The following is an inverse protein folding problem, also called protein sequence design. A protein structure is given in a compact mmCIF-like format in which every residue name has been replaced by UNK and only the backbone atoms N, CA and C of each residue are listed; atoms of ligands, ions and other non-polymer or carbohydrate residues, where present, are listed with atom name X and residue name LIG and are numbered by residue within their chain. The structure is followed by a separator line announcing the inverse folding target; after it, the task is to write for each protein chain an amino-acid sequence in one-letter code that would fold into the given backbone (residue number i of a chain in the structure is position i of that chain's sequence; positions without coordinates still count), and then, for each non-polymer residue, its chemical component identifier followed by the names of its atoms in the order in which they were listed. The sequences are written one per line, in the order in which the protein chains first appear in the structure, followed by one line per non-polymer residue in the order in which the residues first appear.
data_IF_626116050732
#
_entry.id   IF_626116050732
#
_cell.length_a   1.000
_cell.length_b   1.000
_cell.length_c   1.000
_cell.angle_alpha   90.00
_cell.angle_beta   90.00
_cell.angle_gamma   90.00
#
_symmetry.space_group_name_H-M   'P 1'
#
loop_
_entity.id
_entity.type
_entity.pdbx_description
1 polymer ?
#
# COMPACT_ATOMS: atom_id res chain seq x y z
N UNK A 1 13.38 -8.57 -5.50
CA UNK A 1 12.90 -8.68 -4.06
C UNK A 1 13.20 -10.21 -4.45
N UNK A 2 14.11 -10.41 -2.91
CA UNK A 2 13.55 -11.97 -3.12
C UNK A 2 13.76 -12.79 -1.50
N UNK A 3 12.96 -13.84 -1.34
CA UNK A 3 13.08 -14.00 0.13
C UNK A 3 13.98 -15.49 0.12
N UNK A 4 14.97 -15.70 1.16
CA UNK A 4 15.99 -16.59 1.14
C UNK A 4 16.20 -17.19 2.65
N UNK A 5 15.92 -18.50 2.47
CA UNK A 5 16.48 -19.55 3.52
C UNK A 5 17.46 -20.27 3.63
N UNK A 6 18.37 -19.74 4.89
CA UNK A 6 19.59 -20.12 4.72
C UNK A 6 20.51 -20.10 3.47
N UNK A 7 20.42 -18.45 2.97
CA UNK A 7 21.36 -18.55 1.50
C UNK A 7 20.51 -18.80 0.44
N UNK A 8 19.73 -19.77 0.41
CA UNK A 8 19.10 -20.00 -0.96
C UNK A 8 17.75 -19.75 -0.99
N UNK A 9 17.18 -19.14 -2.37
CA UNK A 9 16.31 -18.25 -2.92
C UNK A 9 14.58 -18.88 -2.80
N UNK A 10 13.84 -18.55 -2.42
CA UNK A 10 12.96 -19.19 -2.29
C UNK A 10 12.05 -19.02 -3.74
N UNK A 11 10.87 -19.80 -3.89
CA UNK A 11 10.09 -20.12 -5.41
C UNK A 11 8.55 -20.19 -4.89
N UNK A 12 8.00 -20.41 -5.93
CA UNK A 12 6.59 -20.61 -5.55
C UNK A 12 6.28 -22.02 -5.25
N UNK A 13 7.69 -23.20 -6.01
CA UNK A 13 7.99 -24.68 -5.22
C UNK A 13 7.58 -24.56 -3.74
N UNK A 14 8.55 -23.69 -2.97
CA UNK A 14 8.70 -23.31 -1.51
C UNK A 14 7.74 -22.99 -0.94
N UNK A 15 6.67 -22.67 -1.41
CA UNK A 15 5.44 -22.08 -0.79
C UNK A 15 5.39 -19.93 -0.89
N UNK A 16 6.77 -19.83 -1.68
CA UNK A 16 6.47 -18.40 -1.98
C UNK A 16 5.38 -18.07 -2.80
N UNK A 17 4.35 -16.85 -1.77
CA UNK A 17 3.58 -15.82 -2.24
C UNK A 17 4.01 -14.61 -2.94
N UNK A 18 4.00 -14.70 -4.42
CA UNK A 18 4.04 -13.27 -4.49
C UNK A 18 2.70 -12.20 -4.82
N UNK A 19 3.06 -10.72 -4.28
CA UNK A 19 1.24 -10.01 -3.99
C UNK A 19 1.18 -9.52 -5.78
N UNK A 20 2.09 -9.91 -6.52
CA UNK A 20 2.48 -8.99 -7.93
C UNK A 20 3.40 -7.82 -7.26
N UNK A 21 3.77 -7.24 -8.46
CA UNK A 21 3.98 -5.83 -8.48
C UNK A 21 2.80 -4.61 -8.69
N UNK A 22 1.78 -3.91 -7.43
CA UNK A 22 1.10 -3.39 -7.43
C UNK A 22 1.14 -2.02 -7.59
N UNK A 23 0.91 -0.82 -8.57
CA UNK A 23 0.81 0.57 -8.51
C UNK A 23 0.27 1.09 -7.38
N UNK A 24 0.71 2.33 -6.81
CA UNK A 24 0.16 3.25 -6.34
C UNK A 24 -0.51 4.08 -6.70
N UNK A 25 -1.37 4.81 -5.92
CA UNK A 25 -2.19 6.26 -6.12
C UNK A 25 -0.67 7.33 -6.76
N UNK A 26 0.16 7.53 -5.88
CA UNK A 26 1.04 8.20 -6.01
C UNK A 26 2.56 8.11 -7.53
N UNK A 27 1.95 6.89 -7.80
CA UNK A 27 2.91 6.48 -9.41
C UNK A 27 3.98 5.55 -8.77
N UNK A 28 4.01 5.24 -7.25
CA UNK A 28 5.29 4.20 -6.60
C UNK A 28 4.40 3.00 -7.27
N UNK A 29 5.76 1.83 -6.83
CA UNK A 29 5.12 0.60 -6.68
C UNK A 29 5.38 -0.13 -5.15
N UNK A 30 4.48 -0.71 -5.09
CA UNK A 30 4.30 -1.57 -3.79
C UNK A 30 4.88 -3.12 -4.66
N UNK A 31 5.35 -4.38 -3.40
CA UNK A 31 5.26 -5.78 -3.85
C UNK A 31 5.69 -6.15 -2.69
N UNK A 32 4.41 -7.57 -2.40
CA UNK A 32 4.86 -7.95 -0.98
C UNK A 32 5.52 -9.46 -1.28
N UNK A 33 6.07 -10.27 -1.31
CA UNK A 33 6.66 -11.63 -0.63
C UNK A 33 6.21 -11.95 0.37
N UNK A 34 5.36 -13.19 0.29
CA UNK A 34 5.06 -14.13 1.95
C UNK A 34 5.84 -15.64 1.68
N UNK A 35 6.01 -16.07 2.33
CA UNK A 35 6.70 -17.56 3.03
C UNK A 35 5.85 -18.12 4.19
N UNK A 36 5.42 -19.33 4.41
CA UNK A 36 4.53 -20.04 5.45
C UNK A 36 5.71 -20.30 6.33
N UNK A 37 5.81 -20.22 7.79
CA UNK A 37 7.09 -20.76 8.51
C UNK A 37 6.59 -21.41 9.43
N UNK A 38 6.92 -22.48 10.00
CA UNK A 38 7.20 -23.51 11.04
C UNK A 38 7.56 -22.99 11.94
N UNK A 39 6.50 -22.83 13.29
CA UNK A 39 7.13 -22.29 14.84
C UNK A 39 8.64 -23.35 15.36
N UNK A 40 8.73 -24.33 14.63
CA UNK A 40 9.85 -25.28 14.72
C UNK A 40 11.03 -24.95 14.00
N UNK A 41 10.65 -23.62 13.05
CA UNK A 41 11.80 -23.45 12.00
C UNK A 41 12.89 -22.49 12.48
N UNK A 42 14.09 -22.93 12.81
CA UNK A 42 15.34 -22.30 13.29
C UNK A 42 15.80 -21.64 12.31
N UNK A 43 15.49 -22.14 10.76
CA UNK A 43 16.45 -21.21 9.89
C UNK A 43 15.94 -19.73 9.76
N UNK A 44 17.58 -19.41 9.35
CA UNK A 44 17.90 -17.62 9.31
C UNK A 44 17.08 -17.45 7.73
N UNK A 45 16.12 -16.40 8.11
CA UNK A 45 15.59 -15.99 6.83
C UNK A 45 16.33 -14.69 6.30
N UNK A 46 16.05 -14.20 5.03
CA UNK A 46 16.31 -12.87 4.77
C UNK A 46 15.55 -12.56 3.51
N UNK A 47 15.05 -11.08 3.67
CA UNK A 47 14.68 -10.05 2.30
C UNK A 47 15.58 -9.34 1.81
N UNK A 48 16.09 -9.65 0.63
CA UNK A 48 17.02 -8.48 -0.63
C UNK A 48 16.18 -8.08 -1.19
N UNK A 49 16.43 -6.77 -0.92
CA UNK A 49 15.50 -6.00 -2.23
C UNK A 49 16.72 -5.10 -3.28
N UNK A 50 16.93 -5.76 -4.31
CA UNK A 50 17.63 -5.21 -4.89
C UNK A 50 16.93 -3.77 -6.17
N UNK A 51 17.31 -2.41 -6.55
CA UNK A 51 16.44 -1.63 -7.16
C UNK A 51 17.55 -1.03 -7.86
N UNK A 52 17.03 -1.11 -9.14
CA UNK A 52 18.43 -0.01 -10.22
C UNK A 52 18.83 1.68 -9.61
N UNK A 53 17.60 2.16 -8.83
CA UNK A 53 17.56 3.55 -8.50
C UNK A 53 18.50 3.42 -7.34
N UNK A 54 18.80 2.48 -5.98
CA UNK A 54 19.40 2.05 -5.12
C UNK A 54 21.01 1.86 -5.48
N UNK A 55 22.14 2.68 -5.31
CA UNK A 55 23.31 1.87 -5.10
C UNK A 55 23.89 1.29 -4.30
N UNK A 56 22.86 0.66 -3.15
CA UNK A 56 23.04 -0.80 -2.25
C UNK A 56 22.07 -1.47 -2.37
N UNK A 57 22.47 -2.89 -2.39
CA UNK A 57 21.43 -3.89 -1.56
C UNK A 57 21.00 -3.74 -0.47
N UNK A 58 19.30 -3.53 -0.50
CA UNK A 58 18.87 -3.88 1.40
C UNK A 58 18.38 -4.94 1.31
N UNK A 59 19.35 -5.93 2.56
CA UNK A 59 18.50 -6.83 2.57
C UNK A 59 18.01 -6.84 4.54
N UNK A 60 17.30 -7.25 4.54
CA UNK A 60 16.62 -7.76 6.03
C UNK A 60 16.92 -9.06 6.40
N UNK A 61 17.13 -9.41 8.10
CA UNK A 61 16.79 -10.51 8.37
C UNK A 61 16.00 -11.00 9.24
N UNK A 62 15.54 -11.91 9.06
CA UNK A 62 14.35 -12.58 10.32
C UNK A 62 14.64 -14.02 10.96
N UNK A 63 14.46 -14.22 11.75
CA UNK A 63 14.80 -16.00 12.32
C UNK A 63 14.78 -15.79 13.82
N UNK A 64 14.35 -17.29 14.71
CA UNK A 64 15.05 -17.19 15.54
C UNK A 64 16.44 -16.70 16.49
N UNK A 65 17.09 -16.84 15.73
CA UNK A 65 18.70 -16.60 16.09
C UNK A 65 19.27 -15.09 15.69
N UNK A 66 18.57 -14.05 15.75
CA UNK A 66 18.83 -12.88 15.30
C UNK A 66 19.10 -12.64 17.03
N UNK A 67 19.74 -12.85 18.02
CA UNK A 67 20.63 -12.95 19.02
C UNK A 67 21.84 -13.35 18.90
N UNK A 68 22.70 -12.19 19.07
CA UNK A 68 24.22 -12.57 19.35
C UNK A 68 25.09 -11.73 18.18
N UNK A 69 25.36 -11.35 18.34
CA UNK A 69 27.08 -10.53 18.13
C UNK A 69 27.31 -9.25 18.87
N UNK A 70 27.98 -8.85 20.03
CA UNK A 70 28.73 -7.93 21.02
C UNK A 70 29.32 -7.46 20.57
N UNK A 71 29.55 -6.43 20.01
CA UNK A 71 30.70 -5.49 19.91
C UNK A 71 30.74 -3.98 20.27
N UNK A 72 31.40 -4.00 22.01
CA UNK A 72 31.00 -2.84 22.14
C UNK A 72 32.62 -1.82 21.56
N UNK A 73 32.40 -0.86 21.12
CA UNK A 73 33.58 0.00 21.03
C UNK A 73 32.75 1.56 21.10
N UNK A 74 33.64 2.31 21.64
CA UNK A 74 33.77 3.92 22.59
C UNK A 74 33.24 5.16 21.38
N UNK A 75 32.31 6.11 21.63
CA UNK A 75 32.22 7.49 21.62
C UNK A 75 33.05 8.14 20.57
N UNK A 76 32.27 8.93 19.70
CA UNK A 76 32.62 10.64 20.06
C UNK A 76 31.50 11.37 19.72
N UNK A 77 31.57 12.52 20.05
CA UNK A 77 30.77 13.53 20.10
C UNK A 77 30.01 14.45 18.94
N UNK A 78 29.36 15.52 18.72
CA UNK A 78 29.34 16.98 18.68
C UNK A 78 28.35 16.49 17.09
N UNK A 79 27.62 17.67 16.62
CA UNK A 79 27.15 19.39 16.78
C UNK A 79 25.47 19.61 16.85
N UNK A 80 25.31 20.12 17.65
CA UNK A 80 23.68 21.42 17.41
C UNK A 80 23.22 21.72 15.81
N UNK A 81 22.26 21.70 15.39
CA UNK A 81 20.99 23.06 15.06
C UNK A 81 19.92 21.58 14.84
N UNK A 82 18.69 23.16 15.48
CA UNK A 82 18.24 24.54 15.41
C UNK A 82 17.39 24.37 14.22
N UNK A 83 15.85 24.39 14.45
CA UNK A 83 15.17 25.38 13.75
C UNK A 83 13.55 24.28 13.79
N UNK A 84 12.87 25.52 14.07
CA UNK A 84 11.07 25.46 13.62
C UNK A 84 10.02 24.42 14.13
N UNK A 85 9.27 24.37 15.30
CA UNK A 85 8.11 24.25 15.15
C UNK A 85 7.23 24.43 14.17
N UNK A 86 6.59 23.45 13.32
CA UNK A 86 5.45 23.19 12.76
C UNK A 86 4.02 22.76 13.88
N UNK A 87 3.33 24.47 13.68
CA UNK A 87 2.41 24.07 14.27
C UNK A 87 1.02 23.48 13.00
N UNK A 88 0.48 22.19 14.10
CA UNK A 88 -0.14 21.70 12.04
C UNK A 88 -1.36 22.82 11.86
N UNK A 89 -1.83 23.22 11.25
CA UNK A 89 -2.63 24.40 10.47
C UNK A 89 -3.91 23.15 10.36
N UNK A 90 -5.14 24.04 10.66
CA UNK A 90 -6.91 23.54 10.46
C UNK A 90 -6.83 23.14 9.31
N UNK A 91 -6.55 23.36 8.41
CA UNK A 91 -6.37 22.73 7.33
C UNK A 91 -6.03 21.55 7.32
N UNK A 92 -5.01 20.78 7.85
CA UNK A 92 -4.91 19.00 7.60
C UNK A 92 -6.16 18.13 8.32
N UNK A 93 -6.52 18.86 9.65
CA UNK A 93 -7.93 18.39 10.05
C UNK A 93 -8.91 18.20 9.18
N UNK A 94 -9.33 19.25 8.36
CA UNK A 94 -10.24 19.35 6.95
C UNK A 94 -9.93 18.23 5.93
N UNK A 95 -8.64 18.14 5.28
CA UNK A 95 -8.05 17.58 4.43
C UNK A 95 -8.35 16.09 4.81
N UNK A 96 -8.34 16.23 6.30
CA UNK A 96 -8.83 14.16 7.04
C UNK A 96 -10.14 14.10 7.13
N UNK A 97 -11.00 15.25 7.24
CA UNK A 97 -12.38 14.91 7.25
C UNK A 97 -12.82 14.59 5.84
N UNK A 98 -12.47 15.51 5.35
CA UNK A 98 -12.79 15.66 3.87
C UNK A 98 -12.30 13.61 3.10
N UNK A 99 -10.83 13.29 3.78
CA UNK A 99 -10.81 11.84 3.35
C UNK A 99 -11.67 10.80 3.45
N UNK A 100 -12.50 11.17 5.24
CA UNK A 100 -12.98 9.74 5.57
C UNK A 100 -14.65 9.73 4.93
N UNK A 101 -14.58 11.17 3.87
CA UNK A 101 -15.82 10.72 3.05
C UNK A 101 -16.18 10.38 1.88
N UNK A 102 -14.51 10.56 1.42
CA UNK A 102 -14.71 10.37 -0.60
C UNK A 102 -14.35 8.69 -0.64
N UNK A 103 -14.77 8.07 -1.61
CA UNK A 103 -14.69 6.89 -1.88
C UNK A 103 -13.82 6.88 -3.19
N UNK A 104 -13.20 5.93 -3.16
CA UNK A 104 -12.27 5.86 -4.94
C UNK A 104 -12.75 4.17 -5.57
N UNK A 105 -12.97 4.43 -6.85
CA UNK A 105 -12.99 3.31 -8.20
C UNK A 105 -12.13 3.62 -8.83
N UNK A 106 -10.56 2.90 -8.69
CA UNK A 106 -9.40 3.53 -10.08
C UNK A 106 -9.17 1.78 -10.42
N UNK A 107 -9.06 2.01 -12.00
CA UNK A 107 -8.41 0.74 -12.38
C UNK A 107 -6.82 0.79 -12.90
N UNK A 108 -6.08 0.30 -12.82
CA UNK A 108 -4.34 0.63 -12.92
C UNK A 108 -4.27 -0.82 -13.95
N UNK A 109 -3.63 -0.55 -15.11
CA UNK A 109 -2.78 -1.43 -16.44
C UNK A 109 -1.48 -0.99 -16.28
N UNK A 110 -0.77 -1.98 -16.29
CA UNK A 110 0.95 -1.77 -16.36
C UNK A 110 1.30 -2.69 -17.30
N UNK A 111 2.13 -1.91 -18.36
CA UNK A 111 2.64 -2.62 -19.67
C UNK A 111 3.86 -3.07 -19.46
N UNK A 112 4.73 -4.39 -19.39
CA UNK A 112 5.92 -4.05 -19.40
C UNK A 112 6.71 -3.99 -21.45
N UNK A 113 7.26 -3.31 -21.83
CA UNK A 113 8.28 -3.25 -23.43
C UNK A 113 8.86 -5.27 -23.59
N UNK A 114 9.21 -5.37 -22.65
CA UNK A 114 9.79 -7.03 -22.41
C UNK A 114 8.96 -8.07 -21.15
N UNK A 115 8.79 -9.38 -21.48
CA UNK A 115 9.00 -9.82 -20.89
C UNK A 115 10.39 -10.04 -19.59
N UNK A 116 10.48 -10.03 -18.23
CA UNK A 116 11.32 -9.93 -17.48
C UNK A 116 11.98 -11.77 -17.41
N UNK A 117 10.54 -12.21 -17.08
CA UNK A 117 10.64 -13.75 -16.89
C UNK A 117 11.11 -13.92 -15.09
N UNK A 118 10.23 -12.89 -14.24
CA UNK A 118 11.27 -12.69 -12.96
C UNK A 118 9.67 -12.96 -12.16
N UNK A 119 10.00 -13.87 -11.28
CA UNK A 119 8.48 -14.25 -10.63
C UNK A 119 7.40 -13.27 -9.90
N UNK A 120 6.10 -13.46 -10.51
CA UNK A 120 5.73 -12.02 -9.75
C UNK A 120 5.42 -10.96 -11.12
N UNK A 121 6.50 -11.15 -11.74
CA UNK A 121 6.54 -9.90 -12.73
C UNK A 121 5.82 -10.07 -13.78
N UNK A 122 4.72 -9.63 -14.76
CA UNK A 122 3.94 -10.03 -15.62
C UNK A 122 4.00 -8.63 -16.60
N UNK A 123 4.01 -9.06 -18.08
CA UNK A 123 4.45 -8.36 -19.11
C UNK A 123 3.27 -7.25 -19.50
N UNK A 124 2.53 -7.81 -18.80
CA UNK A 124 1.10 -7.21 -18.71
C UNK A 124 -0.22 -7.34 -17.42
N UNK A 125 -0.44 -6.42 -16.69
CA UNK A 125 -1.25 -6.56 -15.66
C UNK A 125 -2.43 -5.53 -15.25
N UNK A 126 -3.17 -6.34 -14.77
CA UNK A 126 -4.35 -4.95 -14.56
C UNK A 126 -5.50 -5.17 -13.94
N UNK A 127 -5.89 -4.25 -12.90
CA UNK A 127 -5.49 -4.08 -11.66
C UNK A 127 -7.46 -3.42 -11.19
N UNK A 128 -8.09 -3.57 -10.40
CA UNK A 128 -8.75 -2.59 -9.85
C UNK A 128 -8.68 -2.57 -8.37
N UNK A 129 -9.52 -1.37 -7.67
CA UNK A 129 -8.61 -1.31 -6.32
C UNK A 129 -10.46 -0.45 -6.11
N UNK A 130 -10.91 -0.39 -5.09
CA UNK A 130 -11.68 0.17 -4.49
C UNK A 130 -11.03 0.67 -2.89
N UNK A 131 -11.21 2.04 -2.76
CA UNK A 131 -10.80 2.71 -1.34
C UNK A 131 -9.33 2.29 -1.08
N UNK A 132 -8.60 1.62 -1.89
CA UNK A 132 -6.90 1.56 -2.31
C UNK A 132 -7.11 0.09 -1.50
N UNK A 133 -8.32 -1.02 -1.49
CA UNK A 133 -8.44 -2.54 -1.81
C UNK A 133 -8.48 -2.71 -2.95
N UNK A 134 -7.80 -4.09 -3.29
CA UNK A 134 -7.49 -4.58 -4.54
C UNK A 134 -8.72 -5.37 -5.05
N UNK A 135 -9.56 -5.30 -5.59
CA UNK A 135 -10.97 -5.44 -5.76
C UNK A 135 -10.80 -6.96 -7.02
N UNK A 136 -10.51 -6.68 -8.17
CA UNK A 136 -9.86 -7.59 -9.29
C UNK A 136 -8.41 -7.71 -9.58
N UNK A 137 -8.24 -8.37 -10.44
CA UNK A 137 -6.93 -8.61 -10.95
C UNK A 137 -6.73 -9.44 -12.40
N UNK A 138 -5.64 -9.20 -13.36
CA UNK A 138 -5.46 -9.99 -14.80
C UNK A 138 -4.13 -9.51 -14.64
N UNK A 139 -3.24 -10.81 -15.33
CA UNK A 139 -2.28 -11.10 -15.49
C UNK A 139 -2.08 -11.30 -17.04
N UNK A 140 -0.87 -11.37 -17.84
CA UNK A 140 -0.45 -11.87 -19.04
C UNK A 140 -0.43 -13.27 -18.96
N UNK A 141 -0.01 -13.94 -18.15
CA UNK A 141 0.13 -15.58 -17.97
C UNK A 141 -1.57 -16.27 -17.83
N UNK A 142 -2.09 -15.88 -17.14
CA UNK A 142 -3.78 -16.77 -16.67
C UNK A 142 -4.53 -15.56 -17.34
N UNK A 143 -4.12 -14.55 -18.15
CA UNK A 143 -5.72 -13.60 -19.18
C UNK A 143 -6.47 -13.92 -18.73
N UNK A 144 -6.91 -13.95 -17.48
CA UNK A 144 -8.44 -14.14 -17.18
C UNK A 144 -8.91 -13.26 -15.71
N UNK A 145 -9.68 -12.17 -15.51
CA UNK A 145 -9.91 -11.62 -14.33
C UNK A 145 -10.65 -12.18 -12.93
N UNK A 146 -9.46 -11.98 -12.45
CA UNK A 146 -10.17 -13.03 -11.07
C UNK A 146 -10.67 -12.40 -10.02
N UNK A 147 -11.80 -12.55 -9.45
CA UNK A 147 -12.21 -11.59 -7.94
C UNK A 147 -11.37 -11.69 -6.65
N UNK A 148 -10.81 -11.00 -6.34
CA UNK A 148 -10.05 -10.65 -5.13
C UNK A 148 -10.90 -10.81 -3.92
N UNK A 149 -12.11 -9.95 -4.21
CA UNK A 149 -12.88 -9.32 -2.58
C UNK A 149 -14.02 -11.13 -3.06
N UNK A 150 -14.15 -11.76 -1.68
CA UNK A 150 -15.48 -12.69 -1.20
C UNK A 150 -16.73 -12.13 -1.76
N UNK A 151 -16.98 -10.84 -1.78
CA UNK A 151 -18.73 -10.46 -2.21
C UNK A 151 -18.17 -10.12 -3.84
N UNK A 152 -17.32 -9.99 -4.34
CA UNK A 152 -17.49 -9.76 -5.60
C UNK A 152 -17.84 -11.25 -6.66
N UNK A 153 -17.38 -12.47 -5.73
CA UNK A 153 -17.86 -14.09 -6.25
C UNK A 153 -19.35 -14.17 -6.29
N UNK A 154 -19.72 -13.58 -5.17
CA UNK A 154 -21.49 -13.97 -4.87
C UNK A 154 -22.52 -12.98 -5.44
N UNK A 155 -21.43 -11.76 -5.87
CA UNK A 155 -22.53 -10.63 -5.99
C UNK A 155 -23.05 -10.32 -7.44
N UNK A 156 -21.51 -10.81 -8.53
CA UNK A 156 -21.30 -10.12 -9.84
C UNK A 156 -22.21 -11.90 -10.84
N UNK A 157 -22.86 -11.52 -11.62
CA UNK A 157 -23.21 -12.63 -12.56
C UNK A 157 -21.67 -12.94 -13.34
N UNK A 158 -22.01 -14.00 -13.76
CA UNK A 158 -20.74 -14.95 -14.37
C UNK A 158 -20.66 -14.04 -15.96
N UNK A 159 -21.70 -13.68 -16.17
CA UNK A 159 -21.49 -12.47 -17.31
C UNK A 159 -20.23 -10.97 -17.15
N UNK A 160 -20.41 -10.54 -16.33
CA UNK A 160 -19.29 -9.59 -15.78
C UNK A 160 -18.46 -9.93 -15.69
N UNK A 161 -17.68 -10.91 -15.83
CA UNK A 161 -16.35 -12.02 -15.48
C UNK A 161 -15.69 -12.21 -17.13
N UNK A 162 -16.63 -12.81 -17.64
CA UNK A 162 -16.18 -13.37 -19.17
C UNK A 162 -15.99 -11.44 -19.90
N UNK A 163 -17.12 -10.77 -19.78
CA UNK A 163 -16.57 -9.44 -20.33
C UNK A 163 -15.32 -8.63 -20.02
N UNK A 164 -15.17 -8.51 -19.01
CA UNK A 164 -14.25 -8.23 -17.88
C UNK A 164 -13.14 -9.01 -18.19
N UNK A 165 -12.64 -10.24 -18.36
CA UNK A 165 -12.10 -10.73 -19.36
C UNK A 165 -11.27 -10.25 -20.73
N UNK A 166 -12.02 -10.50 -21.47
CA UNK A 166 -12.38 -10.50 -22.57
C UNK A 166 -11.82 -8.58 -23.22
N UNK A 167 -12.25 -7.96 -21.95
CA UNK A 167 -11.71 -6.28 -22.28
C UNK A 167 -10.58 -6.11 -22.02
N UNK A 168 -9.94 -6.91 -20.77
CA UNK A 168 -8.03 -6.92 -19.75
C UNK A 168 -7.81 -7.13 -21.41
N UNK A 169 -7.96 -8.42 -22.17
CA UNK A 169 -7.37 -9.23 -22.94
C UNK A 169 -7.45 -8.14 -24.24
N UNK A 170 -8.54 -7.59 -24.63
CA UNK A 170 -8.27 -6.17 -25.46
C UNK A 170 -7.11 -5.18 -25.54
N UNK A 171 -7.27 -4.35 -23.88
CA UNK A 171 -6.44 -3.44 -23.55
C UNK A 171 -4.72 -4.05 -23.61
N UNK A 172 -4.72 -5.48 -23.14
CA UNK A 172 -3.28 -6.06 -23.03
C UNK A 172 -2.84 -5.71 -24.87
N UNK A 173 -3.48 -5.99 -25.55
CA UNK A 173 -2.88 -6.04 -27.11
C UNK A 173 -2.84 -4.82 -27.70
N UNK A 174 -3.55 -3.68 -26.99
CA UNK A 174 -3.81 -2.43 -27.00
C UNK A 174 -2.21 -1.85 -26.48
N UNK A 175 -1.54 -2.37 -25.46
CA UNK A 175 -1.03 -2.38 -24.57
C UNK A 175 1.33 -2.36 -25.45
N UNK A 176 0.67 -3.68 -26.23
CA UNK A 176 1.66 -4.53 -26.56
C UNK A 176 1.81 -3.65 -27.99
N UNK A 177 0.95 -3.42 -28.31
CA UNK A 177 1.51 -1.99 -30.18
C UNK A 177 1.88 -0.95 -29.24
N UNK A 178 1.04 0.09 -28.39
CA UNK A 178 1.04 1.08 -27.99
C UNK A 178 2.66 1.43 -27.68
N UNK A 179 2.69 0.77 -26.87
CA UNK A 179 4.21 0.87 -25.97
C UNK A 179 5.75 0.63 -26.94
N UNK A 180 5.60 0.11 -28.53
CA UNK A 180 6.56 0.32 -29.21
C UNK A 180 6.26 1.24 -29.90
N UNK A 181 4.80 2.25 -29.92
CA UNK A 181 5.20 3.39 -30.84
C UNK A 181 5.58 4.18 -30.20
N UNK A 182 5.36 4.29 -28.85
CA UNK A 182 6.01 5.03 -27.71
C UNK A 182 7.76 5.00 -27.77
N UNK A 183 8.13 3.64 -27.73
CA UNK A 183 9.79 3.61 -27.83
C UNK A 183 9.93 4.37 -29.05
N UNK A 184 9.49 3.98 -30.18
CA UNK A 184 9.75 4.64 -31.69
C UNK A 184 9.85 6.59 -31.14
N UNK A 185 8.92 6.66 -31.18
CA UNK A 185 8.84 8.21 -30.93
C UNK A 185 9.66 8.76 -30.01
N UNK A 186 10.22 8.16 -28.92
CA UNK A 186 11.10 8.58 -27.49
C UNK A 186 12.46 8.18 -28.27
N UNK A 187 12.68 7.09 -29.44
CA UNK A 187 13.97 7.14 -29.81
C UNK A 187 15.05 6.34 -29.28
N UNK A 188 14.32 5.27 -28.48
CA UNK A 188 14.78 4.90 -27.25
C UNK A 188 15.09 3.02 -27.73
N UNK A 189 15.90 2.36 -27.58
CA UNK A 189 16.72 1.21 -27.57
C UNK A 189 15.07 -0.45 -27.20
N UNK A 190 15.87 -1.39 -27.78
CA UNK A 190 15.14 -2.58 -27.35
C UNK A 190 15.98 -2.83 -26.10
N UNK A 191 16.77 -2.69 -26.22
CA UNK A 191 17.93 -3.34 -24.83
C UNK A 191 17.18 -2.98 -23.09
N UNK A 192 16.62 -1.87 -23.22
CA UNK A 192 15.83 -1.02 -21.94
C UNK A 192 14.58 -1.82 -21.86
N UNK A 193 13.94 -1.55 -20.44
CA UNK A 193 13.00 -1.89 -20.16
C UNK A 193 11.61 -0.24 -20.04
N UNK A 194 11.52 -0.49 -20.51
CA UNK A 194 10.57 0.36 -20.76
C UNK A 194 8.42 -0.14 -20.13
N UNK A 195 8.29 1.22 -19.25
CA UNK A 195 7.08 0.75 -18.35
C UNK A 195 5.93 1.90 -19.16
N UNK A 196 4.72 1.17 -19.28
CA UNK A 196 3.50 2.26 -19.89
C UNK A 196 2.16 1.27 -19.21
N UNK A 197 1.99 2.98 -18.49
CA UNK A 197 1.16 2.46 -17.34
C UNK A 197 -0.44 3.90 -17.52
N UNK A 198 -1.70 3.16 -17.42
CA UNK A 198 -2.90 3.79 -17.70
C UNK A 198 -3.44 3.31 -16.64
N UNK A 199 -3.81 4.70 -15.62
CA UNK A 199 -4.80 4.57 -14.23
C UNK A 199 -5.83 5.54 -15.11
N UNK A 200 -6.88 4.74 -14.39
CA UNK A 200 -8.23 5.06 -15.21
C UNK A 200 -9.56 5.25 -14.05
N UNK A 201 -10.32 6.07 -13.46
CA UNK A 201 -11.34 6.25 -12.37
C UNK A 201 -11.74 7.07 -11.94
N UNK A 202 -12.99 7.16 -11.13
CA UNK A 202 -13.62 8.39 -10.26
C UNK A 202 -13.84 8.24 -8.51
N UNK A 203 -13.16 9.44 -8.23
CA UNK A 203 -13.74 9.72 -6.79
C UNK A 203 -14.97 10.08 -6.97
N UNK A 204 -16.03 9.95 -5.20
CA UNK A 204 -17.16 9.80 -5.27
C UNK A 204 -17.43 10.70 -4.00
N UNK A 205 -17.57 11.96 -3.48
CA UNK A 205 -17.71 12.04 -1.74
C UNK A 205 -19.38 11.69 -1.60
N UNK A 206 -19.00 11.74 -0.10
CA UNK A 206 -20.35 10.76 0.64
C UNK A 206 -21.16 12.04 1.01
N UNK A 207 -22.49 12.07 0.44
CA UNK A 207 -23.36 13.20 1.43
C UNK A 207 -24.16 12.99 2.29
N UNK A 208 -24.14 14.05 3.89
CA UNK A 208 -24.87 13.62 4.34
C UNK A 208 -26.23 12.88 4.60
N UNK A 209 -26.76 12.87 2.85
CA UNK A 209 -28.31 12.02 2.90
C UNK A 209 -27.82 10.54 2.40
N UNK A 210 -26.40 10.39 2.62
CA UNK A 210 -26.04 9.20 1.88
C UNK A 210 -26.07 8.66 0.49
N UNK A 211 -26.11 9.39 -0.61
CA UNK A 211 -25.58 10.02 -1.53
C UNK A 211 -24.38 10.06 -2.05
N UNK A 212 -24.12 9.57 -3.24
CA UNK A 212 -22.41 9.94 -3.48
C UNK A 212 -22.71 10.51 -4.54
N UNK A 213 -21.57 12.08 -4.84
CA UNK A 213 -21.78 12.07 -5.48
C UNK A 213 -20.36 12.38 -6.47
N UNK A 214 -20.56 12.65 -7.89
CA UNK A 214 -18.97 12.52 -8.01
C UNK A 214 -18.11 14.04 -7.93
N UNK A 215 -17.17 13.50 -6.92
CA UNK A 215 -15.97 14.95 -6.97
C UNK A 215 -14.85 14.69 -7.95
N UNK A 216 -14.17 14.03 -8.14
CA UNK A 216 -13.17 14.17 -9.59
C UNK A 216 -13.29 12.73 -10.25
N UNK A 217 -12.82 12.87 -11.78
CA UNK A 217 -12.28 11.78 -12.46
C UNK A 217 -10.92 11.65 -12.78
N UNK A 218 -10.13 10.44 -13.00
CA UNK A 218 -8.71 10.38 -13.08
C UNK A 218 -8.65 9.49 -14.43
N UNK A 219 -7.95 10.21 -15.60
CA UNK A 219 -7.59 9.43 -16.99
C UNK A 219 -6.10 9.63 -17.25
N UNK A 220 -5.30 8.81 -16.59
CA UNK A 220 -3.83 9.42 -16.64
C UNK A 220 -2.73 8.43 -17.45
N UNK A 221 -2.04 8.57 -18.17
CA UNK A 221 -0.86 7.61 -18.85
C UNK A 221 0.61 8.16 -18.16
N UNK A 222 1.22 7.08 -18.22
CA UNK A 222 2.28 7.38 -17.67
C UNK A 222 3.64 6.39 -18.25
N UNK A 223 4.81 6.69 -18.73
CA UNK A 223 5.51 6.52 -19.36
C UNK A 223 6.99 6.33 -18.31
N UNK A 224 7.54 5.26 -18.15
CA UNK A 224 8.57 5.29 -17.41
C UNK A 224 8.96 5.97 -15.91
N UNK A 225 7.64 5.84 -15.44
CA UNK A 225 7.45 6.68 -14.27
C UNK A 225 6.99 8.26 -14.51
N UNK A 226 7.08 8.74 -15.48
CA UNK A 226 6.59 9.85 -15.40
C UNK A 226 5.19 10.39 -15.81
N UNK A 227 4.99 11.64 -15.99
CA UNK A 227 3.74 12.43 -16.57
C UNK A 227 3.88 12.40 -17.84
N UNK A 228 2.94 11.00 -19.00
CA UNK A 228 2.88 11.30 -20.26
C UNK A 228 1.48 12.32 -20.59
N UNK A 229 0.55 11.67 -20.68
CA UNK A 229 -0.91 12.58 -20.96
C UNK A 229 -1.86 12.20 -20.36
N UNK A 230 -2.98 13.36 -19.37
CA UNK A 230 -4.20 13.19 -18.77
C UNK A 230 -5.15 13.34 -19.69
N UNK A 231 -6.53 13.68 -18.97
CA UNK A 231 -7.79 14.13 -19.26
C UNK A 231 -7.75 15.34 -18.79
N UNK A 232 -8.28 16.37 -18.66
CA UNK A 232 -8.54 17.74 -18.01
C UNK A 232 -9.96 17.19 -18.48
N UNK A 233 -10.79 16.72 -17.14
CA UNK A 233 -12.06 16.40 -16.70
C UNK A 233 -13.16 17.45 -16.96
N UNK A 234 -12.71 18.97 -16.55
CA UNK A 234 -13.46 20.00 -16.15
C UNK A 234 -13.83 20.60 -17.77
N UNK A 235 -12.72 20.72 -18.45
CA UNK A 235 -12.51 21.31 -19.66
C UNK A 235 -12.69 20.31 -21.06
N UNK A 236 -12.94 19.12 -20.69
CA UNK A 236 -12.95 18.04 -21.17
C UNK A 236 -12.22 17.65 -22.72
N UNK A 237 -10.96 18.02 -22.25
CA UNK A 237 -9.63 18.13 -23.19
C UNK A 237 -8.44 17.11 -22.42
N UNK A 238 -7.79 16.70 -23.35
CA UNK A 238 -6.61 16.45 -23.24
C UNK A 238 -5.16 17.31 -22.95
N UNK A 239 -4.60 16.43 -21.79
CA UNK A 239 -3.18 17.68 -21.47
C UNK A 239 -1.79 16.23 -21.87
N UNK A 240 -1.08 17.02 -22.67
CA UNK A 240 0.13 16.58 -22.95
C UNK A 240 1.04 17.32 -22.56
N UNK A 241 1.95 16.08 -20.78
CA UNK A 241 2.29 16.35 -20.04
C UNK A 241 4.29 17.00 -20.89
N UNK A 242 4.54 16.08 -21.89
CA UNK A 242 5.71 16.31 -22.77
C UNK A 242 5.29 16.20 -24.26
N UNK A 243 6.40 16.94 -24.66
CA UNK A 243 6.12 17.53 -26.13
C UNK A 243 5.89 15.89 -27.56
N UNK A 244 6.38 14.62 -26.94
CA UNK A 244 6.16 13.26 -27.43
C UNK A 244 4.58 13.00 -27.23
N UNK A 245 3.67 13.55 -26.70
CA UNK A 245 2.82 13.49 -26.16
C UNK A 245 1.39 14.30 -26.77
N UNK A 246 2.15 15.57 -27.47
CA UNK A 246 1.25 16.70 -28.17
C UNK A 246 0.39 15.52 -29.59
N UNK A 247 1.56 15.07 -30.04
CA UNK A 247 0.31 14.46 -31.28
C UNK A 247 -0.81 13.42 -31.18
N UNK A 248 -0.43 12.69 -29.69
CA UNK A 248 -1.99 11.45 -29.03
C UNK A 248 -2.84 12.76 -28.82
N UNK A 249 -2.40 13.70 -27.94
CA UNK A 249 -3.89 14.71 -27.35
C UNK A 249 -3.82 15.39 -29.18
N UNK A 250 -3.51 16.21 -29.78
CA UNK A 250 -4.16 16.51 -30.99
C UNK A 250 -5.02 15.38 -31.76
N UNK A 251 -4.12 14.22 -31.65
CA UNK A 251 -5.19 13.01 -32.70
C UNK A 251 -6.98 12.71 -31.55
N UNK A 252 -6.29 12.66 -30.50
CA UNK A 252 -7.48 12.39 -29.35
C UNK A 252 -8.72 13.59 -29.46
N UNK A 253 -7.77 15.16 -28.81
CA UNK A 253 -9.38 16.14 -28.83
C UNK A 253 -9.55 16.07 -30.30
N UNK A 254 -9.48 15.81 -31.10
CA UNK A 254 -10.08 16.08 -32.92
C UNK A 254 -11.05 15.10 -32.85
N UNK A 255 -11.36 14.30 -31.82
CA UNK A 255 -12.73 12.88 -32.10
C UNK A 255 -13.05 13.10 -30.98
N UNK A 256 -13.95 14.16 -30.97
CA UNK A 256 -15.39 14.64 -30.12
C UNK A 256 -15.91 13.36 -29.47
N UNK A 257 -16.60 12.31 -30.06
CA UNK A 257 -16.65 10.88 -29.60
C UNK A 257 -16.22 10.15 -28.36
N UNK A 258 -14.63 10.53 -28.74
CA UNK A 258 -13.76 9.87 -27.75
C UNK A 258 -13.39 10.75 -26.41
N UNK A 259 -13.97 12.00 -26.49
CA UNK A 259 -14.21 12.86 -25.22
C UNK A 259 -15.34 12.42 -24.28
N UNK A 260 -16.02 12.92 -25.14
CA UNK A 260 -17.46 12.14 -24.93
C UNK A 260 -17.46 11.37 -24.01
N UNK A 261 -16.96 9.69 -24.41
CA UNK A 261 -16.57 8.97 -24.16
C UNK A 261 -15.97 8.93 -22.86
N UNK A 262 -15.33 9.40 -22.97
CA UNK A 262 -14.00 9.63 -21.62
C UNK A 262 -14.79 10.23 -20.41
N UNK A 263 -15.38 11.43 -20.72
CA UNK A 263 -15.95 12.13 -19.79
C UNK A 263 -17.23 11.52 -19.11
N UNK A 264 -18.09 10.65 -20.42
CA UNK A 264 -19.11 9.50 -19.62
C UNK A 264 -18.83 8.69 -18.95
N UNK A 265 -17.71 7.93 -19.15
CA UNK A 265 -17.08 6.57 -18.24
C UNK A 265 -16.62 7.44 -16.75
N UNK A 266 -15.92 8.32 -16.69
CA UNK A 266 -15.53 8.97 -15.86
C UNK A 266 -16.64 9.66 -14.65
N UNK A 267 -17.70 10.06 -14.85
CA UNK A 267 -18.60 11.05 -14.27
C UNK A 267 -19.91 9.85 -13.85
N UNK A 268 -20.11 8.90 -14.93
CA UNK A 268 -21.42 8.33 -14.44
C UNK A 268 -20.96 6.88 -14.40
N UNK A 269 -20.90 6.10 -15.78
CA UNK A 269 -19.83 4.95 -15.37
C UNK A 269 -19.80 4.33 -14.05
N UNK A 270 -18.41 4.63 -13.76
CA UNK A 270 -17.46 4.70 -13.13
C UNK A 270 -18.37 5.26 -11.91
N UNK A 271 -19.29 6.17 -11.21
CA UNK A 271 -19.77 6.51 -10.20
C UNK A 271 -20.87 5.27 -9.72
N UNK A 272 -21.12 4.92 -10.77
CA UNK A 272 -22.61 4.12 -11.00
C UNK A 272 -21.77 2.27 -10.04
N UNK A 273 -20.63 2.32 -10.60
CA UNK A 273 -19.84 1.09 -10.16
C UNK A 273 -19.09 1.33 -8.96
N UNK A 274 -18.74 2.30 -8.69
CA UNK A 274 -18.43 2.70 -7.08
C UNK A 274 -18.77 2.43 -6.46
N UNK A 275 -20.72 3.17 -6.55
CA UNK A 275 -21.62 3.28 -5.91
C UNK A 275 -21.69 1.58 -5.46
N UNK A 276 -21.84 1.09 -6.31
CA UNK A 276 -22.78 -0.60 -6.10
C UNK A 276 -21.57 -1.50 -5.18
N UNK A 277 -20.19 -1.21 -5.82
CA UNK A 277 -19.30 -1.69 -5.14
C UNK A 277 -18.88 -1.84 -3.40
N UNK A 278 -19.07 0.21 -3.60
CA UNK A 278 -18.46 0.33 -1.96
C UNK A 278 -20.21 -0.29 -1.28
N UNK A 279 -21.43 -0.55 -1.91
CA UNK A 279 -22.36 -0.86 -0.71
C UNK A 279 -22.03 -2.80 -0.77
N UNK A 280 -21.24 -3.54 -1.28
CA UNK A 280 -21.04 -4.17 -1.29
C UNK A 280 -20.31 -5.03 -0.65
N UNK A 281 -19.14 -3.66 -0.22
CA UNK A 281 -17.83 -3.76 0.56
C UNK A 281 -18.21 -3.66 2.16
N UNK A 282 -19.05 -2.41 2.29
CA UNK A 282 -19.85 -2.06 3.39
C UNK A 282 -20.29 -2.99 4.28
N UNK A 283 -21.08 -3.43 3.64
CA UNK A 283 -22.24 -5.01 4.13
C UNK A 283 -21.16 -5.68 4.65
N UNK A 284 -20.01 -6.02 3.91
CA UNK A 284 -18.77 -6.98 4.12
C UNK A 284 -18.19 -6.52 5.58
N UNK A 285 -18.23 -4.71 5.53
CA UNK A 285 -17.07 -4.36 6.54
C UNK A 285 -17.92 -4.31 8.23
N UNK A 286 -19.93 -4.14 7.84
CA UNK A 286 -20.21 -4.60 9.45
C UNK A 286 -20.14 -6.24 9.77
N UNK A 287 -19.90 -6.89 9.01
CA UNK A 287 -19.31 -8.13 9.82
C UNK A 287 -18.19 -8.38 9.91
N UNK A 288 -17.12 -7.47 9.83
CA UNK A 288 -15.92 -8.08 10.36
C UNK A 288 -15.64 -7.46 11.00
N UNK A 289 -14.25 -8.70 11.80
CA UNK A 289 -13.80 -8.49 12.96
C UNK A 289 -13.40 -7.28 13.35
N UNK A 290 -13.31 -6.44 14.40
CA UNK A 290 -12.94 -5.38 14.57
C UNK A 290 -10.89 -5.43 14.59
N UNK A 291 -10.49 -4.49 14.19
CA UNK A 291 -8.74 -4.38 14.72
C UNK A 291 -8.50 -4.66 15.92
N UNK A 292 -7.45 -5.91 16.04
CA UNK A 292 -7.12 -5.96 17.59
C UNK A 292 -5.54 -5.22 17.62
N UNK A 293 -6.00 -4.52 19.13
CA UNK A 293 -4.95 -3.84 19.54
C UNK A 293 -3.93 -4.18 20.78
N UNK A 294 -2.76 -4.55 20.30
CA UNK A 294 -2.11 -4.89 21.43
C UNK A 294 -0.62 -3.74 21.45
N UNK A 295 -0.42 -3.98 23.06
CA UNK A 295 0.53 -2.74 23.63
C UNK A 295 1.87 -3.76 24.40
N UNK A 296 3.08 -4.14 23.90
CA UNK A 296 3.94 -4.61 24.38
C UNK A 296 4.86 -4.01 24.35
N UNK A 297 6.35 -4.24 25.14
CA UNK A 297 7.47 -3.90 25.43
C UNK A 297 8.90 -4.87 24.80
N UNK A 298 9.93 -4.73 24.84
CA UNK A 298 10.73 -5.63 24.45
C UNK A 298 11.79 -4.62 25.03
N UNK A 299 13.09 -5.23 25.04
CA UNK A 299 14.14 -5.04 25.74
C UNK A 299 15.17 -4.40 24.71
N UNK A 300 15.98 -3.62 25.00
CA UNK A 300 16.98 -2.68 23.21
C UNK A 300 18.37 -3.28 23.60
N UNK A 301 18.90 -3.08 22.76
CA UNK A 301 20.56 -3.44 23.35
C UNK A 301 21.41 -2.91 24.25
N UNK A 302 20.36 -1.89 24.94
CA UNK A 302 20.69 -0.96 25.91
C UNK A 302 20.22 -1.02 26.98
N UNK A 303 20.92 -1.92 27.75
CA UNK A 303 20.46 -2.54 29.57
C UNK A 303 19.29 -1.47 29.89
N UNK A 304 19.73 0.02 29.86
CA UNK A 304 19.09 1.10 30.72
C UNK A 304 17.48 1.03 30.08
N UNK A 305 17.36 0.59 28.88
CA UNK A 305 16.38 1.22 27.81
C UNK A 305 15.40 -0.14 27.57
N UNK A 306 14.02 0.65 27.39
CA UNK A 306 13.18 -0.54 26.91
C UNK A 306 11.70 0.17 25.95
N UNK A 307 12.28 -0.70 24.79
CA UNK A 307 10.95 -0.39 24.17
C UNK A 307 9.57 -0.65 23.92
N UNK A 308 8.54 0.42 23.93
CA UNK A 308 7.60 0.45 24.02
C UNK A 308 6.80 0.58 22.61
N UNK A 309 6.08 -0.53 22.41
CA UNK A 309 5.32 -0.68 20.98
C UNK A 309 4.04 -1.16 20.78
N UNK A 310 2.90 -0.09 20.04
CA UNK A 310 1.79 -0.61 19.85
C UNK A 310 1.74 -1.18 18.69
N UNK A 311 0.57 -1.86 18.10
CA UNK A 311 0.21 -2.65 17.15
C UNK A 311 -1.30 -2.71 17.13
N UNK A 312 -1.61 -2.12 15.86
CA UNK A 312 -3.26 -2.39 15.32
C UNK A 312 -2.81 -3.18 14.30
N UNK A 313 -3.68 -4.35 14.37
CA UNK A 313 -3.65 -5.23 13.01
C UNK A 313 -5.07 -5.74 12.74
N UNK A 314 -5.65 -6.11 11.49
CA UNK A 314 -6.88 -7.06 11.15
C UNK A 314 -7.49 -5.16 10.85
N UNK A 315 -7.18 -4.18 10.97
CA UNK A 315 -8.14 -2.87 10.15
C UNK A 315 -8.37 -2.83 9.49
N UNK A 316 -9.52 -2.51 8.42
CA UNK A 316 -10.06 -1.96 6.95
C UNK A 316 -11.18 -1.31 7.00
N UNK A 317 -11.38 0.12 6.72
CA UNK A 317 -10.55 0.78 5.36
C UNK A 317 -9.31 0.64 6.13
N UNK A 318 -8.30 1.69 5.41
CA UNK A 318 -6.99 1.69 5.82
C UNK A 318 -6.54 2.91 6.77
N UNK A 319 -7.69 4.15 7.06
CA UNK A 319 -7.80 4.94 7.87
C UNK A 319 -7.92 4.53 9.09
N UNK A 320 -6.90 5.00 9.75
CA UNK A 320 -6.73 4.71 11.59
C UNK A 320 -5.56 5.50 12.11
N UNK A 321 -6.66 5.78 13.32
CA UNK A 321 -5.94 6.94 14.05
C UNK A 321 -5.03 6.23 15.44
N UNK A 322 -3.68 6.75 15.55
CA UNK A 322 -2.98 5.94 16.46
C UNK A 322 -1.84 6.84 17.10
N UNK A 323 -2.34 6.50 18.86
CA UNK A 323 -1.16 7.68 19.29
C UNK A 323 -0.89 6.75 20.58
N UNK A 324 0.35 6.91 20.66
CA UNK A 324 1.09 6.82 21.89
C UNK A 324 1.17 7.99 22.99
N UNK A 325 0.57 8.30 24.08
CA UNK A 325 0.77 9.44 25.14
C UNK A 325 1.34 9.03 26.27
N UNK A 326 2.49 10.11 26.65
CA UNK A 326 2.86 10.21 28.00
C UNK A 326 2.11 10.92 29.23
N UNK A 327 1.78 10.40 30.27
CA UNK A 327 1.11 11.67 30.56
C UNK A 327 0.08 12.07 30.29
N UNK A 328 -0.39 11.60 28.95
CA UNK A 328 -2.05 12.37 28.45
C UNK A 328 -1.20 13.23 27.47
N UNK A 329 0.35 13.59 27.07
CA UNK A 329 0.43 14.10 26.21
C UNK A 329 0.71 13.02 25.09
N UNK A 330 0.43 13.69 23.58
CA UNK A 330 1.19 12.57 22.66
C UNK A 330 2.22 12.63 22.24
N UNK A 331 2.39 11.77 21.69
CA UNK A 331 4.41 12.10 21.24
C UNK A 331 4.37 11.75 19.96
N UNK A 332 5.55 12.79 19.41
CA UNK A 332 5.95 12.90 18.23
C UNK A 332 7.13 12.61 17.80
N UNK A 333 7.09 12.86 16.45
CA UNK A 333 9.25 12.14 16.15
C UNK A 333 10.23 12.75 17.03
N UNK A 334 9.87 14.16 17.64
CA UNK A 334 10.68 14.50 18.40
C UNK A 334 10.67 13.86 19.64
N UNK A 335 10.09 13.36 19.85
CA UNK A 335 10.38 13.01 21.05
C UNK A 335 10.46 11.07 21.20
N UNK A 336 11.19 10.57 20.12
CA UNK A 336 11.98 9.43 19.66
C UNK A 336 10.91 8.56 19.08
N UNK A 337 9.49 8.87 18.85
CA UNK A 337 7.81 8.23 18.17
C UNK A 337 8.73 7.63 16.80
N UNK A 338 8.33 6.30 16.34
CA UNK A 338 8.95 5.40 15.17
C UNK A 338 7.73 4.73 14.88
N UNK A 339 7.38 5.10 13.62
CA UNK A 339 6.05 4.38 13.24
C UNK A 339 6.40 3.82 12.01
N UNK A 340 5.73 2.77 11.76
CA UNK A 340 6.08 1.49 10.72
C UNK A 340 4.92 2.04 9.55
N UNK A 341 4.03 3.31 9.34
CA UNK A 341 3.09 3.61 8.18
C UNK A 341 2.17 2.33 8.64
N UNK A 342 1.48 2.63 8.25
CA UNK A 342 0.55 1.64 7.33
C UNK A 342 0.43 0.53 6.45
N UNK A 343 1.00 -0.70 6.86
CA UNK A 343 1.35 -1.68 5.89
C UNK A 343 0.47 -2.87 5.58
N UNK A 344 0.10 -3.01 4.53
CA UNK A 344 -0.77 -4.33 4.11
C UNK A 344 -0.60 -5.42 4.87
N UNK A 345 -1.66 -6.14 5.41
CA UNK A 345 -1.51 -7.45 6.13
C UNK A 345 -1.88 -8.82 4.36
N UNK A 346 -1.76 -10.13 4.68
CA UNK A 346 -1.76 -10.93 3.78
C UNK A 346 -3.20 -11.28 3.87
N UNK A 347 -4.46 -10.80 4.21
CA UNK A 347 -5.88 -11.14 3.94
C UNK A 347 -6.29 -10.16 3.31
N UNK A 348 -5.57 -8.81 3.11
CA UNK A 348 -6.45 -8.11 2.71
C UNK A 348 -6.60 -6.81 3.48
N UNK A 349 -6.14 -6.86 4.75
CA UNK A 349 -6.63 -5.77 5.71
C UNK A 349 -5.32 -5.07 6.19
N UNK A 350 -4.86 -4.35 7.12
CA UNK A 350 -3.85 -3.15 7.21
C UNK A 350 -3.19 -3.76 8.83
N UNK A 351 -2.27 -3.42 8.84
CA UNK A 351 -1.48 -3.16 10.25
C UNK A 351 -0.46 -1.95 10.27
N UNK A 352 -0.35 -1.42 11.41
CA UNK A 352 0.53 0.17 11.97
C UNK A 352 1.11 -0.61 13.15
N UNK A 353 2.38 -0.10 13.73
CA UNK A 353 3.23 -0.45 14.68
C UNK A 353 3.50 1.12 14.98
N UNK A 354 3.73 1.80 16.15
CA UNK A 354 4.38 3.12 17.12
C UNK A 354 4.93 2.25 17.54
N UNK A 355 6.37 2.93 17.99
CA UNK A 355 7.09 2.38 19.70
C UNK A 355 7.64 3.73 19.59
N UNK A 356 7.79 3.49 20.93
CA UNK A 356 9.55 5.02 21.68
C UNK A 356 10.43 3.94 22.04
N UNK A 357 11.45 3.93 22.46
CA UNK A 357 12.33 3.89 23.86
C UNK A 357 12.27 4.27 24.84
N UNK A 358 11.79 3.99 25.64
CA UNK A 358 12.23 4.93 26.95
C UNK A 358 13.59 4.28 27.90
N UNK A 359 13.29 4.67 28.91
CA UNK A 359 14.64 4.66 30.04
C UNK A 359 13.68 3.69 31.23
N UNK A 360 14.12 2.62 31.60
CA UNK A 360 13.75 1.47 32.60
C UNK A 360 13.51 2.19 33.64
N UNK A 361 13.82 3.34 34.26
CA UNK A 361 13.38 4.67 35.11
C UNK A 361 12.09 4.98 35.10
N UNK A 362 11.83 5.31 33.98
CA UNK A 362 10.65 6.54 33.60
C UNK A 362 9.48 5.81 34.35
N UNK A 363 9.04 6.70 35.25
CA UNK A 363 7.69 6.87 35.64
C UNK A 363 6.59 7.20 34.96
N UNK A 364 6.56 7.85 34.13
CA UNK A 364 5.42 8.37 33.18
C UNK A 364 4.69 7.16 32.90
N UNK A 365 3.15 7.48 33.03
CA UNK A 365 1.93 6.63 32.15
C UNK A 365 2.07 6.35 31.19
N UNK A 366 2.45 5.72 30.18
CA UNK A 366 2.23 5.10 28.76
C UNK A 366 1.51 4.89 28.26
N UNK A 367 0.64 5.42 27.09
CA UNK A 367 -0.71 4.87 26.53
C UNK A 367 -0.73 4.59 25.38
N UNK A 368 -1.40 3.60 24.56
CA UNK A 368 -1.83 3.06 23.51
C UNK A 368 -3.12 3.50 23.04
N UNK A 369 -3.66 5.25 22.27
CA UNK A 369 -4.57 5.18 21.73
C UNK A 369 -5.11 4.42 20.79
N UNK A 370 -5.74 4.15 20.04
CA UNK A 370 -6.17 3.97 18.88
C UNK A 370 -7.81 3.86 18.36
N UNK A 371 -7.69 4.62 17.16
CA UNK A 371 -9.27 5.29 17.10
C UNK A 371 -9.65 4.37 15.60
N UNK A 372 -10.37 3.67 15.37
CA UNK A 372 -10.60 2.84 14.23
C UNK A 372 -12.15 3.36 14.01
N UNK A 373 -12.53 4.16 13.17
CA UNK A 373 -13.89 4.76 13.01
C UNK A 373 -15.15 3.82 12.46
N UNK A 374 -14.59 3.28 11.01
CA UNK A 374 -15.16 2.82 10.12
C UNK A 374 -15.44 1.23 11.20
N UNK A 375 -15.08 0.28 11.77
CA UNK A 375 -15.38 -0.16 12.64
C UNK A 375 -15.42 0.01 14.43
N UNK A 376 -15.73 0.96 14.33
CA UNK A 376 -16.35 1.87 15.79
C UNK A 376 -15.75 1.30 17.10
N UNK A 377 -14.09 0.96 16.55
CA UNK A 377 -12.94 0.64 17.57
C UNK A 377 -12.31 2.08 18.27
N UNK A 378 -12.40 2.11 19.81
CA UNK A 378 -11.82 3.05 20.24
C UNK A 378 -11.48 2.57 21.76
N UNK A 379 -10.33 2.57 21.35
CA UNK A 379 -9.37 1.66 22.78
C UNK A 379 -8.33 2.48 23.17
N UNK A 380 -8.03 2.70 24.33
CA UNK A 380 -7.07 2.72 25.19
C UNK A 380 -6.33 1.82 25.69
N UNK A 381 -5.35 1.53 25.49
CA UNK A 381 -4.34 0.29 26.44
C UNK A 381 -2.96 0.81 27.08
N UNK A 382 -3.00 0.83 28.22
CA UNK A 382 -1.65 0.83 28.93
C UNK A 382 -0.34 0.34 29.40
N UNK A 383 0.55 0.63 29.04
CA UNK A 383 1.62 -0.06 29.39
C UNK A 383 1.69 -0.81 30.90
N UNK A 384 1.46 -1.38 31.33
CA UNK A 384 1.40 -2.33 32.62
C UNK A 384 2.44 -1.79 33.47
N UNK A 385 2.55 -1.38 34.67
CA UNK A 385 3.71 -1.25 35.60
C UNK A 385 4.32 -1.64 36.34
N UNK A 386 4.07 -3.32 35.83
CA UNK A 386 4.71 -4.36 35.59
C UNK A 386 5.87 -5.13 34.45
N UNK A 387 6.13 -4.21 33.64
CA UNK A 387 7.37 -4.37 32.72
C UNK A 387 8.52 -4.82 33.46
N UNK A 388 8.49 -4.83 34.55
CA UNK A 388 10.38 -4.94 35.50
C UNK A 388 9.95 -6.10 36.45
N UNK A 389 8.77 -7.56 36.00
CA UNK A 389 8.86 -8.85 36.77
C UNK A 389 8.68 -9.60 36.04
N UNK A 390 8.85 -10.23 35.14
CA UNK A 390 9.27 -11.80 35.04
C UNK A 390 10.88 -12.41 34.72
N UNK A 391 11.19 -12.17 35.50
CA UNK A 391 12.46 -13.63 35.86
C UNK A 391 11.71 -14.70 36.78
N UNK A 392 10.75 -15.28 36.27
CA UNK A 392 10.49 -16.73 37.24
C UNK A 392 11.57 -17.74 36.28
N UNK A 393 12.99 -17.42 36.97
CA UNK A 393 13.69 -18.67 36.61
C UNK A 393 13.39 -20.18 37.18
N UNK A 394 12.70 -21.05 36.42
CA UNK A 394 12.23 -22.05 36.99
C UNK A 394 14.11 -22.65 37.17
N UNK A 395 14.43 -23.22 37.47
CA UNK A 395 15.49 -23.92 38.05
C UNK A 395 14.45 -25.14 38.88
N UNK A 396 14.29 -25.82 37.91
CA UNK A 396 14.53 -27.53 38.00
C UNK A 396 16.02 -27.98 38.63
N UNK A 397 16.29 -27.62 39.89
CA UNK A 397 17.02 -29.08 40.74
C UNK A 397 16.44 -29.96 40.49
N UNK A 398 15.88 -31.36 40.51
CA UNK A 398 16.40 -32.33 40.95
C UNK A 398 17.10 -33.61 39.93
#
# INVERSE_FOLDING_TARGET
MWIKKTGRILYREDGLESSGVRPNEDDTFQRRDSVEISWEDESKYTCEVIHEASRVNVTKEWGKNLFLVFTCFPFLNVSRAGGSSAKYNTTNLIKHIQKLHTHSLHYIYTALSRDLGLPGIHKFTAMGFLDNRMIDYFDSEIKQKVPKQTWMKYRLDPEYWVKGTQSRQSKQQWFEVNINILKERMRQSDSDLHVLQWMVGCEGEMQPDGTMTFYRGTNRYNYDGTDFLSFDDAHSVWVASIPAAEETKRKWDNVPVLKDYTKGYLEYECMQWLNKFWSYGMNQLKTAPPPEVYEFARDTIVESKIRLTCLATGFYPRDIIMWIKRDGRKLYREDGLESSGIRPNEDDTFQRRDSVEIFRWDKSKYTCEVIHEASRVYVTREWGKNLFLVFTCFSFCF
#
